data_IF_673459432143
#
_entry.id   IF_673459432143
#
_cell.length_a   1.000
_cell.length_b   1.000
_cell.length_c   1.000
_cell.angle_alpha   90.00
_cell.angle_beta   90.00
_cell.angle_gamma   90.00
#
_symmetry.space_group_name_H-M   'P 1'
#
loop_
_entity.id
_entity.type
_entity.pdbx_description
1 polymer ?
#
# COMPACT_ATOMS: atom_id res chain seq x y z
N UNK A 1 13.67 -20.12 -1.96
CA UNK A 1 12.76 -19.45 -1.50
C UNK A 1 12.38 -17.95 -2.12
N UNK A 2 11.34 -17.67 -2.18
CA UNK A 2 10.44 -16.34 -2.94
C UNK A 2 11.19 -14.60 -2.71
N UNK A 3 11.54 -14.41 -3.99
CA UNK A 3 12.06 -12.86 -3.53
C UNK A 3 11.51 -11.65 -2.35
N UNK A 4 10.32 -11.54 -2.98
CA UNK A 4 9.22 -10.95 -2.26
C UNK A 4 9.34 -11.06 -0.73
N UNK A 5 9.43 -12.44 -0.54
CA UNK A 5 9.39 -12.88 0.93
C UNK A 5 10.56 -12.41 1.61
N UNK A 6 11.54 -12.84 1.10
CA UNK A 6 13.41 -11.96 1.43
C UNK A 6 13.03 -10.47 1.91
N UNK A 7 12.05 -9.72 0.99
CA UNK A 7 12.76 -8.23 0.89
C UNK A 7 11.56 -8.14 2.48
N UNK A 8 10.93 -8.89 3.08
CA UNK A 8 9.69 -8.29 4.05
C UNK A 8 8.31 -8.03 3.69
N UNK A 9 8.02 -8.19 2.26
CA UNK A 9 6.53 -7.78 1.38
C UNK A 9 5.67 -8.99 2.28
N UNK A 10 4.27 -8.49 2.60
CA UNK A 10 3.46 -9.11 2.75
C UNK A 10 2.68 -9.68 1.36
N UNK A 11 2.04 -10.99 1.51
CA UNK A 11 1.79 -11.37 0.17
C UNK A 11 0.49 -10.45 -0.19
N UNK A 12 0.05 -9.78 0.39
CA UNK A 12 -0.80 -8.80 0.28
C UNK A 12 -0.49 -7.80 -0.38
N UNK A 13 0.85 -6.90 -0.20
CA UNK A 13 1.39 -6.00 -0.23
C UNK A 13 1.80 -6.57 -1.97
N UNK A 14 2.37 -7.85 -1.95
CA UNK A 14 3.06 -8.25 -3.65
C UNK A 14 1.52 -8.18 -4.32
N UNK A 15 0.10 -8.99 -4.04
CA UNK A 15 -0.30 -9.06 -5.04
C UNK A 15 -1.30 -7.65 -5.21
N UNK A 16 -0.97 -6.73 -4.68
CA UNK A 16 -1.48 -5.55 -5.02
C UNK A 16 -1.08 -4.52 -6.07
N UNK A 17 0.71 -4.86 -6.16
CA UNK A 17 1.64 -4.37 -6.30
C UNK A 17 1.52 -5.09 -8.04
N UNK A 18 1.03 -6.26 -7.81
CA UNK A 18 1.25 -7.36 -9.09
C UNK A 18 -0.01 -7.00 -10.00
N UNK A 19 -1.27 -6.72 -9.38
CA UNK A 19 -1.78 -5.84 -10.10
C UNK A 19 -2.38 -4.53 -10.73
N UNK A 20 -1.46 -3.50 -10.13
CA UNK A 20 -1.39 -2.62 -10.44
C UNK A 20 -0.67 -2.59 -12.08
N UNK A 21 0.49 -3.38 -11.81
CA UNK A 21 1.49 -3.73 -12.92
C UNK A 21 0.77 -4.43 -14.47
N UNK A 22 0.11 -4.85 -13.98
CA UNK A 22 -0.34 -5.68 -15.18
C UNK A 22 -1.26 -4.66 -15.63
N UNK A 23 -2.29 -3.94 -14.78
CA UNK A 23 -3.44 -2.57 -15.30
C UNK A 23 -2.78 -1.66 -16.04
N UNK A 24 -1.34 -1.44 -15.91
CA UNK A 24 -0.22 -0.78 -16.99
C UNK A 24 -0.33 -1.08 -18.00
N UNK A 25 0.29 -2.24 -18.01
CA UNK A 25 0.73 -2.83 -19.63
C UNK A 25 -0.65 -3.46 -20.52
N UNK A 26 -1.63 -3.54 -19.49
CA UNK A 26 -3.02 -4.30 -20.49
C UNK A 26 -3.63 -2.98 -21.05
N UNK A 27 -4.06 -3.23 -22.16
CA UNK A 27 -4.40 -2.31 -23.63
C UNK A 27 -6.24 -2.15 -23.10
N UNK A 28 -6.57 -3.13 -22.31
CA UNK A 28 -7.89 -2.57 -21.65
C UNK A 28 -7.83 -2.40 -19.98
N UNK A 29 -6.48 -2.37 -19.55
CA UNK A 29 -6.63 -1.59 -17.96
C UNK A 29 -6.78 -0.45 -18.40
N UNK A 30 -6.47 0.38 -19.35
CA UNK A 30 -6.29 1.84 -19.36
C UNK A 30 -7.41 2.28 -18.77
N UNK A 31 -8.53 2.23 -18.91
CA UNK A 31 -10.10 2.71 -19.33
C UNK A 31 -10.87 2.37 -17.89
N UNK A 32 -10.45 0.79 -17.13
CA UNK A 32 -11.16 0.75 -15.76
C UNK A 32 -9.86 1.24 -14.88
N UNK A 33 -10.26 2.62 -14.53
CA UNK A 33 -10.04 2.90 -13.42
C UNK A 33 -11.26 2.60 -12.09
N UNK A 34 -11.21 1.48 -12.48
CA UNK A 34 -12.15 0.99 -11.39
C UNK A 34 -12.05 1.44 -10.20
N UNK A 35 -12.48 2.64 -9.56
CA UNK A 35 -12.06 3.22 -8.15
C UNK A 35 -11.52 2.48 -7.37
N UNK A 36 -10.29 2.86 -7.21
CA UNK A 36 -9.48 2.51 -6.26
C UNK A 36 -9.76 3.36 -4.75
N UNK A 37 -10.45 2.52 -3.91
CA UNK A 37 -11.00 2.93 -2.78
C UNK A 37 -9.67 4.12 -2.56
N UNK A 38 -10.00 5.42 -2.41
CA UNK A 38 -8.60 6.25 -1.76
C UNK A 38 -8.89 6.19 0.10
N UNK A 39 -7.97 5.03 0.44
CA UNK A 39 -8.73 4.59 1.64
C UNK A 39 -7.05 5.80 2.61
N UNK A 40 -7.53 6.85 2.84
CA UNK A 40 -7.17 7.43 3.80
C UNK A 40 -7.48 7.40 5.44
N UNK A 41 -6.38 6.13 5.54
CA UNK A 41 -6.44 5.53 6.84
C UNK A 41 -5.29 5.89 7.71
N UNK A 42 -5.94 7.16 8.63
CA UNK A 42 -4.97 7.24 9.78
C UNK A 42 -4.67 6.76 10.55
N UNK A 43 -3.59 5.45 10.78
CA UNK A 43 -3.23 4.74 11.60
C UNK A 43 -2.48 5.92 12.80
N UNK A 44 -3.22 5.70 14.10
CA UNK A 44 -2.64 6.33 15.41
C UNK A 44 -2.01 4.87 15.98
N UNK A 45 -0.35 5.40 16.50
CA UNK A 45 0.38 4.36 17.41
C UNK A 45 -0.04 4.61 19.27
N UNK A 46 -0.77 3.71 19.74
CA UNK A 46 -0.98 3.83 20.93
C UNK A 46 -0.03 2.95 21.62
N UNK A 47 0.25 3.48 22.94
CA UNK A 47 1.64 3.75 23.71
C UNK A 47 0.73 3.67 25.15
N UNK A 48 1.30 2.96 26.15
CA UNK A 48 0.50 3.36 27.78
C UNK A 48 -0.70 4.15 27.88
N UNK A 49 -1.70 3.65 27.02
CA UNK A 49 -3.32 4.05 27.12
C UNK A 49 -3.28 5.52 26.19
N UNK A 50 -2.58 6.09 25.95
CA UNK A 50 -2.48 7.10 25.29
C UNK A 50 -2.01 7.02 23.62
N UNK A 51 -3.05 7.64 22.95
CA UNK A 51 -2.34 8.01 21.47
C UNK A 51 -0.99 8.30 21.80
N UNK A 52 -0.14 8.34 20.76
CA UNK A 52 1.28 8.88 20.45
C UNK A 52 0.90 9.31 18.79
N UNK A 53 0.16 10.59 19.18
CA UNK A 53 0.41 12.13 18.42
C UNK A 53 1.51 12.48 18.05
N UNK A 54 2.30 11.66 17.56
CA UNK A 54 3.47 12.48 16.94
C UNK A 54 2.83 12.53 15.05
N UNK A 55 3.01 13.57 14.40
CA UNK A 55 2.50 14.15 12.98
C UNK A 55 3.44 13.74 12.46
N UNK A 56 3.27 11.97 11.85
CA UNK A 56 4.58 12.01 11.07
C UNK A 56 4.57 12.37 9.21
N UNK A 57 4.70 13.50 9.09
CA UNK A 57 4.94 14.24 7.99
C UNK A 57 6.09 13.75 6.84
N UNK A 58 6.74 12.09 7.34
CA UNK A 58 8.04 12.12 6.39
C UNK A 58 7.03 11.13 5.08
N UNK A 59 7.14 11.66 4.38
CA UNK A 59 7.22 10.97 2.86
C UNK A 59 7.06 11.88 1.67
N UNK A 60 8.24 12.49 1.54
CA UNK A 60 8.63 13.63 0.45
C UNK A 60 10.23 13.29 0.18
N UNK A 61 10.48 12.33 -0.51
CA UNK A 61 11.76 12.46 -0.96
C UNK A 61 11.82 11.95 -2.31
#
# INVERSE_FOLDING_TARGET
MVLWRSAGINYVRFSQIAAQVTKECSKAGKGMEGHKARTWLKTVYWENGKPNISNNNNNKK
#
